data_IF_006114720069
#
_entry.id   IF_006114720069
#
_cell.length_a   1.000
_cell.length_b   1.000
_cell.length_c   1.000
_cell.angle_alpha   90.00
_cell.angle_beta   90.00
_cell.angle_gamma   90.00
#
_symmetry.space_group_name_H-M   'P 1'
#
loop_
_entity.id
_entity.type
_entity.pdbx_description
1 polymer ?
#
# COMPACT_ATOMS: atom_id res chain seq x y z
N UNK A 1 -4.19 -8.69 19.56
CA UNK A 1 -4.25 -6.83 19.97
C UNK A 1 -2.85 -6.56 18.99
N UNK A 2 -3.15 -5.63 18.38
CA UNK A 2 -2.74 -5.51 17.79
C UNK A 2 -2.56 -3.29 17.41
N UNK A 3 -1.87 -2.97 17.56
CA UNK A 3 -2.01 -1.36 17.63
C UNK A 3 -1.51 -1.16 15.98
N UNK A 4 -2.39 -0.56 15.46
CA UNK A 4 -2.40 0.18 13.97
C UNK A 4 -2.30 1.47 13.62
N UNK A 5 -2.11 1.76 12.79
CA UNK A 5 -1.46 2.98 12.21
C UNK A 5 -2.51 3.02 11.06
N UNK A 6 -3.70 3.36 10.84
CA UNK A 6 -4.99 3.59 10.15
C UNK A 6 -5.51 4.48 9.88
N UNK A 7 -6.15 4.58 8.31
CA UNK A 7 -7.36 5.53 8.02
C UNK A 7 -8.29 5.74 8.60
N UNK A 8 -8.79 6.40 9.51
CA UNK A 8 -10.33 7.09 9.79
C UNK A 8 -10.93 7.89 8.48
N UNK A 9 -12.03 7.69 8.30
CA UNK A 9 -13.09 8.40 7.38
C UNK A 9 -14.11 9.15 7.69
N UNK A 10 -13.38 10.74 7.42
CA UNK A 10 -14.49 11.52 7.48
C UNK A 10 -15.00 12.26 5.85
N UNK A 11 -15.42 13.59 6.44
CA UNK A 11 -16.16 14.06 5.44
C UNK A 11 -17.71 13.79 5.22
N UNK A 12 -17.58 14.09 3.74
CA UNK A 12 -19.34 14.16 3.14
C UNK A 12 -19.72 13.32 2.34
N UNK A 13 -20.76 12.84 1.84
CA UNK A 13 -21.10 12.10 0.76
C UNK A 13 -20.28 12.16 -0.89
N UNK A 14 -19.80 11.90 -0.87
CA UNK A 14 -18.80 12.17 -2.03
C UNK A 14 -17.59 12.77 -2.66
N UNK A 15 -17.55 13.38 -1.05
CA UNK A 15 -16.24 14.61 -0.38
C UNK A 15 -15.65 13.92 0.47
N UNK A 16 -14.06 12.64 0.55
CA UNK A 16 -13.92 11.75 1.55
C UNK A 16 -13.04 12.77 2.10
N UNK A 17 -12.91 12.90 3.19
CA UNK A 17 -11.47 13.14 4.37
C UNK A 17 -11.33 12.53 4.94
N UNK A 18 -10.24 11.96 5.01
CA UNK A 18 -9.04 11.31 6.42
C UNK A 18 -8.51 11.57 7.27
N UNK A 19 -8.76 10.95 8.69
CA UNK A 19 -7.62 11.31 9.42
C UNK A 19 -6.86 10.14 9.95
N UNK A 20 -5.50 10.36 10.04
CA UNK A 20 -4.39 9.46 10.50
C UNK A 20 -4.65 9.13 11.82
N UNK A 21 -4.86 7.90 12.16
CA UNK A 21 -5.29 7.48 13.29
C UNK A 21 -4.20 6.25 14.06
N UNK A 22 -4.18 6.54 15.46
CA UNK A 22 -3.56 4.93 16.01
C UNK A 22 -4.91 4.60 16.76
N UNK A 23 -5.11 3.35 16.63
CA UNK A 23 -6.02 2.17 17.24
C UNK A 23 -5.74 0.83 17.13
N UNK A 24 -6.67 0.20 18.06
CA UNK A 24 -6.50 -1.19 18.11
C UNK A 24 -7.33 -1.55 16.79
N UNK A 25 -6.52 -2.84 16.41
CA UNK A 25 -7.17 -3.48 15.17
C UNK A 25 -8.71 -4.15 15.00
N UNK A 26 -9.44 -4.23 16.49
CA UNK A 26 -10.43 -4.90 16.83
C UNK A 26 -11.77 -3.37 16.66
N UNK A 27 -11.31 -2.11 16.65
CA UNK A 27 -12.11 -1.02 16.72
C UNK A 27 -12.86 -0.66 15.53
N UNK A 28 -13.80 -0.10 15.61
CA UNK A 28 -14.26 -0.01 14.27
C UNK A 28 -13.26 1.17 13.98
N UNK A 29 -13.68 1.33 12.17
CA UNK A 29 -13.03 2.30 11.21
C UNK A 29 -13.02 3.31 11.83
N UNK A 30 -13.90 4.06 11.77
CA UNK A 30 -14.32 5.60 12.16
C UNK A 30 -14.72 5.87 13.60
N UNK A 31 -14.23 4.29 14.55
CA UNK A 31 -14.78 4.23 16.26
C UNK A 31 -13.66 5.17 16.91
N UNK A 32 -13.72 4.71 17.94
CA UNK A 32 -12.65 5.26 19.46
C UNK A 32 -11.24 4.94 18.91
N UNK A 33 -10.44 6.06 19.11
CA UNK A 33 -8.93 5.63 18.87
C UNK A 33 -8.11 6.23 19.55
N UNK A 34 -6.72 5.84 19.92
CA UNK A 34 -5.73 6.41 20.93
C UNK A 34 -5.56 7.61 20.54
N UNK A 35 -4.83 7.99 19.78
CA UNK A 35 -4.43 9.13 19.21
C UNK A 35 -4.56 9.63 17.75
N UNK A 36 -4.89 11.02 17.03
CA UNK A 36 -4.73 11.41 15.93
C UNK A 36 -3.47 12.05 15.52
N UNK A 37 -2.86 11.48 15.05
CA UNK A 37 -1.35 11.86 14.13
C UNK A 37 -1.18 12.60 12.93
N UNK A 38 -2.32 12.81 12.05
CA UNK A 38 -2.30 13.17 10.81
C UNK A 38 -3.67 13.69 10.44
N UNK A 39 -3.36 13.80 8.88
CA UNK A 39 -4.74 13.95 8.05
C UNK A 39 -4.10 13.45 6.64
N UNK A 40 -5.26 13.13 5.79
CA UNK A 40 -4.30 13.11 4.49
C UNK A 40 -6.01 13.70 3.34
N UNK A 41 -6.44 14.26 2.72
CA UNK A 41 -7.13 15.03 1.56
C UNK A 41 -6.77 13.77 -0.06
N UNK A 42 -7.52 13.43 -0.33
CA UNK A 42 -7.41 12.54 -1.43
C UNK A 42 -7.52 13.54 -2.61
N UNK A 43 -8.67 14.72 -2.58
CA UNK A 43 -8.71 15.80 -3.77
C UNK A 43 -8.23 16.84 -3.73
N UNK A 44 -7.19 16.69 -3.21
CA UNK A 44 -6.21 18.06 -3.31
C UNK A 44 -4.87 16.91 -3.90
N UNK A 45 -4.53 17.65 -5.20
CA UNK A 45 -3.21 17.35 -6.22
C UNK A 45 -2.13 16.14 -5.61
N UNK A 46 -1.60 15.80 -5.93
CA UNK A 46 -0.23 14.79 -5.37
C UNK A 46 0.53 15.53 -4.91
N UNK A 47 0.94 16.77 -5.16
CA UNK A 47 2.07 17.49 -4.92
C UNK A 47 2.01 18.79 -3.73
N UNK A 48 0.24 19.01 -3.70
CA UNK A 48 0.13 19.88 -2.48
C UNK A 48 0.58 19.39 -1.59
N UNK A 49 1.36 20.15 -0.43
CA UNK A 49 1.64 19.86 1.10
C UNK A 49 0.62 19.44 1.86
N UNK A 50 -0.67 20.34 1.82
CA UNK A 50 -1.69 19.57 2.64
C UNK A 50 -2.25 18.22 2.33
N UNK A 51 -2.05 17.78 1.29
CA UNK A 51 -2.22 16.64 0.80
C UNK A 51 -2.40 15.49 1.99
N UNK A 52 -0.87 15.43 2.65
CA UNK A 52 -1.05 14.56 3.49
C UNK A 52 -0.24 15.69 4.78
N UNK A 53 -1.01 15.31 5.89
CA UNK A 53 -0.02 16.03 7.16
C UNK A 53 -0.14 14.97 8.28
N UNK A 54 1.14 14.53 8.77
CA UNK A 54 1.89 13.98 9.67
C UNK A 54 2.49 14.41 10.51
N UNK A 55 1.97 14.28 11.86
CA UNK A 55 3.42 14.68 13.13
C UNK A 55 4.09 13.33 13.09
N UNK A 56 5.55 13.83 12.53
CA UNK A 56 6.28 12.87 12.52
C UNK A 56 6.98 12.76 13.92
N UNK A 57 7.30 13.52 14.91
CA UNK A 57 7.47 12.41 16.13
C UNK A 57 6.90 11.58 16.92
N UNK A 58 5.19 11.64 16.82
CA UNK A 58 4.27 10.66 17.52
C UNK A 58 4.27 9.37 16.86
N UNK A 59 4.60 9.71 14.85
CA UNK A 59 4.43 8.47 14.31
C UNK A 59 5.36 7.67 14.42
N UNK A 60 6.53 8.45 14.69
CA UNK A 60 8.14 7.33 15.04
C UNK A 60 8.19 6.77 16.38
N UNK A 61 7.52 7.26 17.58
CA UNK A 61 6.96 7.10 18.38
C UNK A 61 5.81 5.43 18.73
N UNK A 62 4.93 5.61 18.11
CA UNK A 62 4.69 4.37 17.52
C UNK A 62 4.95 3.57 17.14
N UNK A 63 5.79 3.86 15.67
CA UNK A 63 6.37 2.67 14.97
C UNK A 63 7.35 1.97 16.13
N UNK A 64 7.78 2.52 16.69
CA UNK A 64 8.91 2.21 17.96
C UNK A 64 8.40 1.16 18.87
N UNK A 65 7.44 1.52 19.20
CA UNK A 65 6.20 1.31 19.73
C UNK A 65 5.53 -0.42 19.46
N UNK A 66 6.54 -0.66 18.13
CA UNK A 66 5.57 -1.47 17.43
C UNK A 66 4.16 -1.37 16.61
N UNK A 67 3.84 -0.53 16.43
CA UNK A 67 2.69 -0.30 15.50
C UNK A 67 2.50 -0.34 14.37
N UNK A 68 1.30 -1.11 13.88
CA UNK A 68 1.67 -1.90 12.27
C UNK A 68 0.65 -0.34 11.26
N UNK A 69 1.76 0.15 9.86
CA UNK A 69 0.52 0.75 9.44
C UNK A 69 0.28 0.20 8.34
N UNK A 70 -1.46 0.54 7.80
CA UNK A 70 -1.80 -0.46 6.33
C UNK A 70 -0.97 0.15 5.56
N UNK A 71 -1.18 -0.67 4.45
CA UNK A 71 -0.82 -0.24 3.04
C UNK A 71 -0.60 1.06 2.27
N UNK A 72 -1.66 2.05 3.06
CA UNK A 72 -1.44 3.31 2.26
C UNK A 72 -1.00 4.58 3.26
N UNK A 73 -0.95 3.84 4.20
CA UNK A 73 0.11 4.51 4.98
C UNK A 73 1.54 4.40 5.18
N UNK A 74 1.87 3.24 5.02
CA UNK A 74 3.15 2.66 4.43
C UNK A 74 3.68 3.28 3.21
N UNK A 75 2.90 3.62 2.26
CA UNK A 75 3.27 4.59 1.29
C UNK A 75 4.02 6.26 1.73
N UNK A 76 3.06 6.57 2.63
CA UNK A 76 3.34 7.89 3.08
C UNK A 76 4.19 7.95 4.00
N UNK A 77 4.45 6.94 4.88
CA UNK A 77 5.81 6.43 5.44
C UNK A 77 7.15 6.54 4.43
N UNK A 78 6.71 5.98 3.03
CA UNK A 78 8.12 6.08 2.17
C UNK A 78 8.22 6.89 1.32
N UNK A 79 7.02 7.81 1.08
CA UNK A 79 7.34 9.06 0.53
C UNK A 79 8.28 10.29 1.84
N UNK A 80 7.88 10.30 2.69
CA UNK A 80 8.37 10.46 3.80
C UNK A 80 9.63 10.46 4.60
N UNK A 81 10.36 9.32 3.89
CA UNK A 81 11.65 9.04 4.33
C UNK A 81 11.62 8.03 5.40
N UNK A 82 10.57 7.58 6.38
CA UNK A 82 10.31 6.98 7.27
C UNK A 82 10.12 5.82 7.90
N UNK A 83 10.07 5.44 6.31
CA UNK A 83 10.19 3.78 6.11
C UNK A 83 11.02 3.29 4.65
N UNK A 84 11.49 2.17 4.59
CA UNK A 84 12.02 2.17 3.02
C UNK A 84 11.27 1.30 2.12
N UNK A 85 11.71 1.70 1.26
CA UNK A 85 10.33 1.21 0.15
C UNK A 85 10.18 -0.08 -0.12
N UNK A 86 9.14 -0.67 0.35
CA UNK A 86 9.23 -2.45 -0.41
C UNK A 86 9.05 -2.24 -2.39
N UNK A 87 9.61 -3.00 -2.48
CA UNK A 87 9.89 -3.88 -3.69
C UNK A 87 7.94 -4.59 -4.02
N UNK A 88 7.14 -3.50 -4.84
CA UNK A 88 6.41 -4.04 -5.00
C UNK A 88 6.22 -4.73 -6.32
N UNK A 89 6.86 -4.63 -7.51
CA UNK A 89 7.08 -5.87 -8.62
C UNK A 89 7.08 -6.77 -8.30
N UNK A 90 5.36 -7.62 -8.83
CA UNK A 90 5.64 -8.86 -9.32
C UNK A 90 6.03 -9.62 -10.52
N UNK A 91 7.37 -9.80 -11.02
CA UNK A 91 7.71 -10.32 -12.34
C UNK A 91 6.93 -11.57 -12.43
N UNK A 92 6.06 -12.52 -12.01
CA UNK A 92 5.60 -13.86 -11.93
C UNK A 92 4.26 -14.11 -12.67
N UNK A 93 3.51 -12.79 -12.62
CA UNK A 93 2.38 -12.45 -13.11
C UNK A 93 2.27 -11.98 -14.44
N UNK A 94 3.01 -11.65 -15.01
CA UNK A 94 3.34 -11.68 -16.96
C UNK A 94 3.86 -13.03 -17.28
N UNK A 95 4.23 -14.03 -16.69
CA UNK A 95 4.61 -15.23 -17.01
C UNK A 95 3.19 -15.93 -17.62
N UNK A 96 3.13 -16.57 -19.02
CA UNK A 96 2.26 -17.47 -19.26
C UNK A 96 2.07 -18.76 -18.45
N UNK A 97 0.47 -18.81 -18.37
CA UNK A 97 0.56 -20.25 -17.55
C UNK A 97 1.39 -21.75 -18.19
N UNK A 98 1.18 -22.57 -17.43
CA UNK A 98 2.10 -23.72 -18.11
C UNK A 98 1.57 -24.38 -19.17
N UNK A 99 0.97 -24.52 -19.61
CA UNK A 99 0.04 -24.41 -20.74
C UNK A 99 0.62 -24.11 -21.90
N UNK A 100 0.76 -23.14 -21.77
CA UNK A 100 1.02 -21.76 -22.80
C UNK A 100 2.51 -21.99 -23.12
N UNK A 101 3.28 -22.10 -22.01
CA UNK A 101 4.86 -22.49 -22.08
C UNK A 101 5.13 -23.80 -22.69
N UNK A 102 4.33 -25.07 -22.32
CA UNK A 102 4.13 -25.95 -22.69
C UNK A 102 3.91 -25.82 -24.21
N UNK A 103 3.13 -25.51 -25.01
CA UNK A 103 2.82 -25.27 -26.55
C UNK A 103 3.55 -24.16 -26.94
N UNK A 104 4.15 -23.21 -26.83
CA UNK A 104 5.46 -22.50 -27.50
C UNK A 104 6.45 -23.88 -27.53
N UNK A 105 6.81 -24.11 -26.46
CA UNK A 105 8.02 -25.51 -26.80
C UNK A 105 7.71 -26.44 -27.76
N UNK A 106 6.49 -26.82 -27.63
CA UNK A 106 6.12 -28.21 -28.42
C UNK A 106 6.54 -27.57 -30.15
N UNK A 107 5.57 -25.91 -30.42
CA UNK A 107 5.96 -25.33 -31.72
C UNK A 107 7.32 -24.91 -31.81
N UNK A 108 7.81 -24.78 -31.16
CA UNK A 108 9.55 -24.19 -31.51
C UNK A 108 10.07 -25.72 -32.18
N UNK A 109 9.80 -26.19 -30.46
CA UNK A 109 10.89 -27.76 -31.40
C UNK A 109 10.13 -28.83 -32.46
N UNK A 110 9.08 -28.32 -32.83
CA UNK A 110 8.49 -28.59 -34.14
C UNK A 110 8.39 -27.82 -35.66
N UNK A 111 9.39 -26.38 -35.27
CA UNK A 111 9.49 -25.45 -35.88
C UNK A 111 11.34 -25.68 -36.52
N UNK A 112 12.18 -25.55 -35.42
CA UNK A 112 13.12 -26.27 -35.04
C UNK A 112 13.40 -27.43 -36.16
N UNK A 113 12.34 -28.53 -35.93
CA UNK A 113 12.65 -30.10 -36.78
C UNK A 113 11.95 -29.55 -38.01
N UNK A 114 11.68 -28.96 -38.37
CA UNK A 114 10.93 -28.17 -39.66
C UNK A 114 12.09 -27.89 -40.77
N UNK A 115 12.76 -26.94 -40.10
CA UNK A 115 13.92 -26.12 -40.36
C UNK A 115 15.46 -26.34 -40.82
N UNK A 116 15.58 -28.16 -40.49
CA UNK A 116 16.91 -29.04 -40.52
C UNK A 116 16.65 -29.81 -41.39
N UNK A 117 15.77 -30.12 -41.96
CA UNK A 117 15.24 -30.93 -43.20
C UNK A 117 14.63 -30.40 -44.71
#
# INVERSE_FOLDING_TARGET
>A
MATKIRLARGGSKKRPFYSIVISDSRMPRDGRFLEKVGTYNPLLAKDHEERVKMDVERVQFWLDKGAQPTDRIARFLEVAGLRTKAERSNPKKAQPGKKAVERAKEKADKAEAGAEA
#
